data_IF_789944813391
#
_entry.id   IF_789944813391
#
_cell.length_a   1.000
_cell.length_b   1.000
_cell.length_c   1.000
_cell.angle_alpha   90.00
_cell.angle_beta   90.00
_cell.angle_gamma   90.00
#
_symmetry.space_group_name_H-M   'P 1'
#
loop_
_entity.id
_entity.type
_entity.pdbx_description
1 polymer ?
#
# COMPACT_ATOMS: atom_id res chain seq x y z
N UNK A 1 9.95 42.77 3.48
CA UNK A 1 9.45 41.93 3.03
C UNK A 1 9.79 40.85 2.53
N UNK A 2 9.69 39.45 3.25
CA UNK A 2 10.38 38.42 3.09
C UNK A 2 10.10 38.20 1.65
N UNK A 3 10.68 37.51 0.78
CA UNK A 3 10.68 37.09 -0.49
C UNK A 3 9.62 36.38 -0.60
N UNK A 4 8.99 36.13 -1.77
CA UNK A 4 7.60 35.03 -1.99
C UNK A 4 8.76 33.60 -1.90
N UNK A 5 8.58 32.77 -0.63
CA UNK A 5 9.01 31.37 -0.84
C UNK A 5 8.65 30.91 -2.02
N UNK A 6 9.35 30.42 -2.77
CA UNK A 6 8.93 29.62 -4.05
C UNK A 6 8.18 28.71 -3.85
N UNK A 7 6.43 28.50 -3.88
CA UNK A 7 5.87 27.02 -3.29
C UNK A 7 6.27 25.61 -3.89
N UNK A 8 7.34 24.86 -3.66
CA UNK A 8 7.90 24.05 -4.50
C UNK A 8 6.77 22.78 -4.02
N UNK A 9 6.31 22.05 -4.82
CA UNK A 9 5.63 20.80 -4.75
C UNK A 9 6.29 19.51 -4.53
N UNK A 10 6.00 18.75 -3.21
CA UNK A 10 6.92 17.72 -2.76
C UNK A 10 6.32 16.91 -3.82
N UNK A 11 8.10 16.66 -4.51
CA UNK A 11 7.54 15.55 -5.49
C UNK A 11 7.84 13.77 -5.11
N UNK A 12 6.83 13.69 -4.09
CA UNK A 12 6.81 12.02 -3.79
C UNK A 12 7.19 11.20 -4.52
N UNK A 13 6.51 11.32 -5.53
CA UNK A 13 6.98 9.85 -6.46
C UNK A 13 8.39 9.83 -7.29
N UNK A 14 8.77 10.69 -7.65
CA UNK A 14 11.07 11.30 -7.32
C UNK A 14 11.41 10.45 -6.65
N UNK A 15 11.27 11.23 -5.26
CA UNK A 15 11.12 10.61 -3.86
C UNK A 15 11.73 8.76 -3.78
N UNK A 16 10.39 8.46 -3.84
CA UNK A 16 10.01 6.69 -3.75
C UNK A 16 10.82 6.22 -5.13
N UNK A 17 11.48 6.29 -6.00
CA UNK A 17 12.16 6.01 -7.39
C UNK A 17 13.51 6.36 -6.68
N UNK A 18 14.03 6.81 -6.22
CA UNK A 18 15.31 7.52 -5.95
C UNK A 18 15.25 6.37 -4.15
N UNK A 19 14.71 6.53 -3.53
CA UNK A 19 14.83 5.60 -2.84
C UNK A 19 14.50 3.82 -2.69
N UNK A 20 13.94 3.57 -3.44
CA UNK A 20 13.83 2.08 -4.48
C UNK A 20 15.49 2.00 -4.66
N UNK A 21 15.99 3.35 -5.64
CA UNK A 21 17.06 2.86 -6.17
C UNK A 21 18.12 2.50 -5.09
N UNK A 22 18.32 3.52 -3.89
CA UNK A 22 19.02 3.40 -3.15
C UNK A 22 19.41 2.57 -2.12
N UNK A 23 18.00 1.44 -1.99
CA UNK A 23 17.73 0.82 -1.06
C UNK A 23 18.74 -0.68 -1.14
N UNK A 24 19.12 -0.88 -0.18
CA UNK A 24 20.48 -2.08 -0.32
C UNK A 24 20.33 -3.49 -0.67
N UNK A 25 18.47 -3.80 -0.52
CA UNK A 25 18.10 -5.01 -0.33
C UNK A 25 17.14 -4.70 -1.95
N UNK A 26 16.79 -6.07 -2.02
CA UNK A 26 16.04 -6.26 -3.72
C UNK A 26 14.23 -6.14 -3.41
N UNK A 27 14.09 -6.86 -1.95
CA UNK A 27 13.45 -6.98 -1.35
C UNK A 27 13.00 -5.32 -0.78
N UNK A 28 12.02 -4.92 -1.13
CA UNK A 28 11.27 -3.78 -0.41
C UNK A 28 9.88 -3.51 -0.40
N UNK A 29 9.99 -2.61 1.06
CA UNK A 29 8.41 -2.35 1.53
C UNK A 29 8.04 -0.68 1.53
N UNK A 30 7.31 0.02 0.80
CA UNK A 30 6.75 1.29 0.95
C UNK A 30 6.02 1.29 2.07
N UNK A 31 5.97 2.30 3.02
CA UNK A 31 5.62 2.55 3.85
C UNK A 31 5.35 4.19 4.56
N UNK A 32 4.01 4.49 5.02
CA UNK A 32 4.07 6.12 5.34
C UNK A 32 4.67 5.97 6.93
N UNK A 33 5.37 7.43 6.64
CA UNK A 33 6.52 6.98 7.86
C UNK A 33 5.52 7.36 9.19
N UNK A 34 4.01 7.49 9.36
CA UNK A 34 3.35 7.70 10.11
C UNK A 34 2.50 5.65 10.48
N UNK A 35 2.90 4.80 9.75
CA UNK A 35 2.56 3.49 10.01
C UNK A 35 3.77 2.82 11.06
N UNK A 36 3.14 2.21 12.09
CA UNK A 36 3.76 1.34 13.15
C UNK A 36 3.79 0.10 12.25
N UNK A 37 4.99 -1.01 12.08
CA UNK A 37 4.29 -2.28 11.99
C UNK A 37 4.60 -3.02 13.13
N UNK A 38 3.04 -4.26 12.95
CA UNK A 38 3.25 -4.76 14.26
C UNK A 38 5.18 -5.81 14.53
N UNK A 39 5.13 -6.34 15.93
CA UNK A 39 5.98 -6.91 16.22
C UNK A 39 6.33 -8.39 15.15
N UNK A 40 7.72 -7.87 15.48
CA UNK A 40 8.60 -9.61 14.12
C UNK A 40 7.77 -9.35 12.79
N UNK A 41 7.22 -8.26 12.35
CA UNK A 41 6.84 -8.28 10.49
C UNK A 41 7.90 -8.31 10.09
N UNK A 42 9.64 -7.73 10.25
CA UNK A 42 10.81 -7.65 9.83
C UNK A 42 11.11 -9.19 9.77
N UNK A 43 11.44 -9.50 10.57
CA UNK A 43 11.85 -11.26 10.61
C UNK A 43 11.20 -12.00 9.73
N UNK A 44 9.79 -11.82 9.93
CA UNK A 44 8.56 -12.30 8.86
C UNK A 44 9.24 -12.12 7.31
N UNK A 45 8.97 -11.32 7.25
CA UNK A 45 9.25 -10.81 5.54
C UNK A 45 10.48 -11.29 5.21
N UNK A 46 11.40 -11.22 6.10
CA UNK A 46 13.06 -11.66 5.93
C UNK A 46 13.55 -13.24 5.95
N UNK A 47 12.26 -14.08 6.64
CA UNK A 47 12.02 -15.60 6.60
C UNK A 47 11.53 -16.03 5.21
N UNK A 48 10.55 -15.16 4.77
CA UNK A 48 10.11 -15.16 3.72
C UNK A 48 10.32 -15.28 2.67
N UNK A 49 11.63 -14.29 2.58
CA UNK A 49 12.68 -14.45 1.47
C UNK A 49 13.47 -15.07 1.43
N UNK A 50 13.90 -15.29 2.74
CA UNK A 50 14.92 -16.80 2.53
C UNK A 50 14.47 -18.15 1.56
N UNK A 51 12.80 -18.38 2.08
CA UNK A 51 12.35 -19.62 1.82
C UNK A 51 12.08 -19.41 0.71
N UNK A 52 12.36 -17.81 -0.26
CA UNK A 52 11.98 -17.99 -2.07
C UNK A 52 10.61 -17.38 -2.45
N UNK A 53 9.74 -16.62 -1.08
CA UNK A 53 8.55 -16.06 -1.20
C UNK A 53 8.52 -15.23 -2.51
N UNK A 54 9.16 -14.08 -2.45
CA UNK A 54 9.78 -13.26 -3.19
C UNK A 54 10.51 -13.46 -4.97
N UNK A 55 9.96 -14.79 -4.79
CA UNK A 55 10.89 -15.59 -6.54
C UNK A 55 10.02 -14.85 -7.70
N UNK A 56 9.90 -14.50 -8.52
CA UNK A 56 8.87 -14.08 -9.16
C UNK A 56 8.13 -12.96 -9.51
N UNK A 57 7.26 -12.81 -9.93
CA UNK A 57 6.34 -11.42 -9.92
C UNK A 57 5.32 -11.70 -8.88
N UNK A 58 5.71 -11.40 -7.77
CA UNK A 58 4.48 -11.35 -6.30
C UNK A 58 4.61 -10.22 -5.70
N UNK A 59 3.60 -9.83 -5.11
CA UNK A 59 3.16 -8.41 -4.62
C UNK A 59 2.54 -8.95 -2.97
N UNK A 60 3.09 -9.08 -2.16
CA UNK A 60 2.43 -9.48 -1.09
C UNK A 60 2.09 -7.88 -0.17
N UNK A 61 0.84 -8.21 -0.07
CA UNK A 61 0.07 -7.03 0.84
C UNK A 61 0.02 -7.14 2.18
N UNK A 62 0.49 -6.17 3.23
CA UNK A 62 0.67 -6.20 4.49
C UNK A 62 -0.90 -5.62 4.72
N UNK A 63 -1.66 -6.07 5.69
CA UNK A 63 -2.88 -5.49 6.14
C UNK A 63 -2.57 -4.31 6.95
N UNK A 64 -3.88 -3.10 6.68
CA UNK A 64 -3.22 -1.76 7.64
C UNK A 64 -4.64 -1.41 8.20
N UNK A 65 -4.20 -0.85 9.89
CA UNK A 65 -5.46 -0.53 10.51
C UNK A 65 -5.16 1.04 11.05
N UNK A 66 -6.20 1.05 11.77
CA UNK A 66 -6.30 2.95 12.02
C UNK A 66 -6.47 2.47 13.46
N UNK A 67 -5.64 2.77 14.64
CA UNK A 67 -5.82 2.67 16.15
C UNK A 67 -6.19 3.96 16.25
N UNK A 68 -7.38 4.28 17.40
CA UNK A 68 -7.79 5.24 18.07
C UNK A 68 -6.59 6.21 19.19
N UNK A 69 -6.99 7.58 19.12
CA UNK A 69 -6.10 8.08 19.41
C UNK A 69 -5.91 7.56 21.12
N UNK A 70 -4.62 7.63 21.79
CA UNK A 70 -4.70 7.17 23.53
C UNK A 70 -4.86 5.67 23.49
N UNK A 71 -5.32 4.81 22.51
CA UNK A 71 -5.14 3.60 22.54
C UNK A 71 -3.79 3.04 22.70
N UNK A 72 -3.28 1.62 23.50
CA UNK A 72 -2.16 1.06 23.43
C UNK A 72 -2.39 0.65 22.14
N UNK A 73 -1.11 0.76 21.47
CA UNK A 73 -1.05 0.02 20.19
C UNK A 73 -0.53 -1.27 20.10
N UNK A 74 -1.85 -2.31 19.42
CA UNK A 74 -1.74 -3.62 19.45
C UNK A 74 -0.30 -3.92 18.78
N UNK A 75 0.61 -4.49 19.12
CA UNK A 75 1.06 -5.25 18.60
C UNK A 75 1.84 -7.10 18.03
N UNK A 76 0.66 -7.78 18.05
CA UNK A 76 0.16 -8.72 17.79
C UNK A 76 -1.44 -8.63 17.22
N UNK A 77 -1.68 -9.69 16.26
CA UNK A 77 -3.19 -9.99 15.64
C UNK A 77 -3.84 -10.16 16.94
N UNK A 78 -3.82 -10.86 18.07
CA UNK A 78 -4.11 -11.29 18.83
C UNK A 78 -5.46 -10.10 19.67
N UNK A 79 -4.04 -9.02 20.11
CA UNK A 79 -4.36 -7.46 20.50
C UNK A 79 -4.95 -6.92 19.68
N UNK A 80 -4.84 -6.78 18.64
CA UNK A 80 -5.44 -5.85 17.54
C UNK A 80 -7.22 -6.31 16.95
N UNK A 81 -7.27 -7.98 17.15
CA UNK A 81 -8.44 -8.21 16.64
C UNK A 81 -9.42 -7.96 18.51
N UNK A 82 -8.73 -7.99 19.34
CA UNK A 82 -9.70 -7.47 20.58
C UNK A 82 -9.91 -5.97 20.45
N UNK A 83 -9.00 -4.93 19.77
CA UNK A 83 -9.15 -4.03 20.18
C UNK A 83 -9.95 -3.31 19.23
N UNK A 84 -10.07 -4.20 17.58
CA UNK A 84 -11.22 -4.21 17.12
C UNK A 84 -12.94 -4.41 17.62
N UNK A 85 -12.58 -5.43 17.93
CA UNK A 85 -13.94 -5.69 19.32
C UNK A 85 -14.67 -4.72 20.09
N UNK A 86 -13.48 -4.27 20.91
CA UNK A 86 -13.57 -2.84 21.43
C UNK A 86 -13.72 -1.68 20.47
N UNK A 87 -13.81 -2.02 19.60
CA UNK A 87 -14.08 -0.65 18.69
C UNK A 87 -13.04 0.27 18.87
N UNK A 88 -11.83 0.18 19.41
CA UNK A 88 -10.62 1.05 19.28
C UNK A 88 -9.56 0.99 18.44
N UNK A 89 -10.17 -0.08 17.48
CA UNK A 89 -8.96 -0.47 15.84
C UNK A 89 -10.39 -0.47 14.96
N UNK A 90 -10.04 -0.35 13.76
CA UNK A 90 -11.06 -0.45 12.50
C UNK A 90 -9.69 -0.97 11.31
N UNK A 91 -10.10 -1.70 10.29
CA UNK A 91 -9.16 -1.60 8.94
C UNK A 91 -9.26 0.12 8.54
N UNK A 92 -7.65 0.28 8.21
CA UNK A 92 -7.91 1.77 7.75
C UNK A 92 -8.46 1.98 7.02
N UNK A 93 -9.68 3.16 6.62
CA UNK A 93 -10.58 4.14 5.71
C UNK A 93 -11.69 3.13 5.50
N UNK A 94 -11.67 1.84 6.59
CA UNK A 94 -13.34 1.34 6.46
C UNK A 94 -14.31 1.65 6.41
N UNK A 95 -15.30 1.52 6.19
CA UNK A 95 -16.91 2.43 6.46
C UNK A 95 -17.02 3.05 7.55
N UNK A 96 -17.51 4.35 7.43
CA UNK A 96 -18.64 5.05 8.56
C UNK A 96 -18.11 5.53 9.40
N UNK A 97 -16.71 6.89 9.38
CA UNK A 97 -16.40 8.50 9.96
C UNK A 97 -16.82 9.36 9.31
N UNK A 98 -17.16 10.62 9.74
CA UNK A 98 -17.76 11.59 8.76
C UNK A 98 -16.67 12.25 8.18
N UNK A 99 -15.43 12.16 7.93
CA UNK A 99 -14.08 12.60 7.45
C UNK A 99 -14.26 12.43 5.88
N UNK A 100 -14.61 11.55 4.88
CA UNK A 100 -14.63 10.88 3.59
C UNK A 100 -15.79 12.09 2.77
N UNK A 101 -15.72 13.49 2.41
CA UNK A 101 -16.54 14.21 1.90
C UNK A 101 -16.66 13.78 0.29
N UNK A 102 -15.86 12.69 -0.12
CA UNK A 102 -16.55 12.36 -1.37
C UNK A 102 -16.42 10.62 -1.85
N UNK A 103 -16.39 9.68 -0.45
CA UNK A 103 -16.53 8.34 -1.31
C UNK A 103 -15.83 7.74 -1.70
N UNK A 104 -14.54 8.16 -2.34
CA UNK A 104 -13.74 7.55 -3.76
C UNK A 104 -12.63 6.70 -2.76
N UNK A 105 -12.22 7.39 -1.45
CA UNK A 105 -11.06 7.02 -0.91
C UNK A 105 -11.17 5.91 0.49
N UNK A 106 -12.21 5.45 0.26
CA UNK A 106 -13.10 4.60 1.51
C UNK A 106 -13.06 3.06 0.29
N UNK A 107 -13.01 2.88 -0.55
CA UNK A 107 -12.77 1.73 -1.81
C UNK A 107 -11.44 1.22 -1.57
N UNK A 108 -10.44 2.34 -1.59
CA UNK A 108 -8.98 1.79 -2.45
C UNK A 108 -8.26 0.88 -1.09
N UNK A 109 -8.21 1.09 0.36
CA UNK A 109 -7.90 -0.12 1.01
C UNK A 109 -8.29 -1.17 1.10
N UNK A 110 -10.09 -1.28 1.39
CA UNK A 110 -10.44 -2.22 1.84
C UNK A 110 -11.41 -3.24 1.32
N UNK A 111 -11.18 -3.26 -0.12
CA UNK A 111 -11.54 -4.18 -1.13
C UNK A 111 -10.62 -5.52 -1.09
N UNK A 112 -9.80 -4.90 -1.44
CA UNK A 112 -9.12 -5.70 -1.37
C UNK A 112 -8.67 -7.27 -0.41
N UNK A 113 -7.95 -6.37 0.74
CA UNK A 113 -7.40 -7.52 1.45
C UNK A 113 -8.55 -8.26 2.06
N UNK A 114 -9.73 -8.19 2.04
CA UNK A 114 -10.63 -9.19 2.23
C UNK A 114 -10.92 -9.38 3.93
N UNK A 115 -11.03 -8.57 4.44
CA UNK A 115 -10.57 -8.40 5.89
C UNK A 115 -11.57 -9.25 6.78
N UNK A 116 -12.27 -9.89 6.55
CA UNK A 116 -13.45 -11.14 7.14
C UNK A 116 -12.97 -12.46 6.88
N UNK A 117 -12.14 -12.36 5.72
CA UNK A 117 -10.98 -13.47 5.79
C UNK A 117 -9.90 -13.53 6.66
N UNK A 118 -9.46 -12.15 6.68
CA UNK A 118 -7.80 -12.03 7.56
C UNK A 118 -8.25 -12.28 8.79
N UNK A 119 -9.10 -11.80 9.17
CA UNK A 119 -9.62 -12.21 10.89
C UNK A 119 -9.58 -13.91 11.21
N UNK A 120 -9.86 -14.31 10.43
CA UNK A 120 -10.23 -15.49 10.59
C UNK A 120 -8.65 -17.03 10.34
N UNK A 121 -8.01 -16.16 9.24
CA UNK A 121 -6.27 -16.74 9.19
C UNK A 121 -5.59 -16.32 9.38
N UNK A 122 -4.84 -17.85 10.58
CA UNK A 122 -3.52 -17.28 11.37
C UNK A 122 -2.29 -17.62 10.42
N UNK A 123 -2.25 -18.38 9.21
CA UNK A 123 -0.99 -18.79 8.67
C UNK A 123 -1.48 -19.36 6.75
N UNK A 124 -2.60 -19.10 6.48
CA UNK A 124 -3.08 -18.95 5.14
C UNK A 124 -2.53 -17.70 4.44
N UNK A 125 -1.81 -17.06 3.53
CA UNK A 125 -1.78 -16.53 1.99
C UNK A 125 -2.61 -16.73 1.14
N UNK A 126 -3.63 -15.71 0.99
CA UNK A 126 -3.85 -15.82 -0.08
C UNK A 126 -4.05 -14.82 -1.47
N UNK A 127 -4.54 -15.09 -2.77
CA UNK A 127 -4.38 -14.10 -3.38
C UNK A 127 -5.95 -13.58 -3.49
N UNK A 128 -5.54 -12.30 -4.03
CA UNK A 128 -6.72 -11.45 -4.24
C UNK A 128 -6.54 -10.63 -5.91
N UNK A 129 -7.79 -10.46 -6.48
CA UNK A 129 -7.61 -9.67 -7.88
C UNK A 129 -7.10 -8.15 -7.56
N UNK A 130 -6.42 -7.37 -7.80
CA UNK A 130 -6.39 -5.69 -7.60
C UNK A 130 -7.56 -5.67 -9.16
N UNK A 131 -8.09 -4.46 -8.10
CA UNK A 131 -8.41 -3.34 -9.45
C UNK A 131 -8.00 -2.26 -9.42
N UNK A 132 -8.13 -1.32 -10.35
CA UNK A 132 -7.55 0.50 -10.21
C UNK A 132 -7.61 1.22 -9.30
N UNK A 133 -8.76 0.86 -8.44
CA UNK A 133 -8.71 1.91 -7.49
C UNK A 133 -8.13 1.30 -6.11
N UNK A 134 -7.62 0.08 -6.10
CA UNK A 134 -6.98 -0.57 -4.82
C UNK A 134 -5.71 0.06 -4.22
N UNK A 135 -5.15 0.36 -3.49
CA UNK A 135 -3.51 0.95 -2.95
C UNK A 135 -3.25 0.23 -1.66
N UNK A 136 -3.15 -1.13 -1.87
CA UNK A 136 -2.41 -2.03 -0.59
C UNK A 136 -1.02 -1.78 -0.44
N UNK A 137 -0.72 -1.65 1.00
CA UNK A 137 0.54 -1.58 1.49
C UNK A 137 1.47 -2.62 0.88
N UNK A 138 2.11 -3.12 -0.15
CA UNK A 138 3.06 -4.15 -0.74
C UNK A 138 4.70 -4.45 -0.52
N UNK A 139 4.50 -5.76 0.04
CA UNK A 139 6.40 -6.27 -0.25
C UNK A 139 6.39 -6.64 -1.79
N UNK A 140 7.21 -6.05 -2.16
CA UNK A 140 8.15 -6.64 -3.48
C UNK A 140 9.32 -6.85 -3.60
N UNK A 141 9.70 -7.39 -4.70
CA UNK A 141 11.25 -7.95 -5.07
C UNK A 141 11.44 -6.86 -6.15
N UNK A 142 12.25 -5.61 -6.23
CA UNK A 142 12.45 -4.69 -7.04
C UNK A 142 13.09 -5.37 -8.22
N UNK A 143 13.90 -6.40 -8.02
CA UNK A 143 14.82 -6.75 -8.70
C UNK A 143 14.37 -7.82 -10.39
N UNK A 144 12.82 -8.38 -10.00
CA UNK A 144 11.74 -9.23 -10.84
C UNK A 144 11.91 -8.32 -12.28
N UNK A 145 11.95 -9.13 -13.56
CA UNK A 145 11.74 -8.01 -14.31
C UNK A 145 10.51 -7.36 -14.25
N UNK A 146 10.11 -6.26 -15.02
CA UNK A 146 9.07 -5.68 -14.79
C UNK A 146 9.00 -4.84 -13.74
N UNK A 147 9.44 -4.70 -13.21
CA UNK A 147 9.10 -3.86 -11.78
C UNK A 147 9.04 -2.83 -12.28
N UNK A 148 8.38 -1.60 -11.97
CA UNK A 148 7.30 -0.58 -12.39
C UNK A 148 8.52 1.02 -11.47
N UNK A 149 9.07 1.55 -12.09
CA UNK A 149 8.69 3.23 -11.40
C UNK A 149 7.41 3.88 -11.28
N UNK A 150 7.51 4.65 -9.75
CA UNK A 150 6.25 5.03 -10.09
C UNK A 150 6.65 6.37 -10.69
N UNK A 151 5.22 7.15 -11.20
CA UNK A 151 5.25 7.80 -11.94
C UNK A 151 5.14 9.12 -11.33
N UNK A 152 6.41 10.02 -11.61
CA UNK A 152 6.84 11.17 -11.32
C UNK A 152 5.89 12.64 -11.65
N UNK A 153 4.87 12.34 -12.64
CA UNK A 153 4.07 13.73 -12.45
C UNK A 153 2.87 13.72 -11.29
N UNK A 154 3.00 12.85 -10.71
CA UNK A 154 2.29 12.44 -9.16
C UNK A 154 3.42 13.67 -8.29
N UNK A 155 2.83 14.50 -8.55
CA UNK A 155 3.33 15.86 -7.51
C UNK A 155 2.14 16.23 -6.64
N UNK A 156 0.96 15.54 -6.59
CA UNK A 156 -0.58 16.25 -6.25
C UNK A 156 -0.61 15.13 -4.82
N UNK A 157 -1.73 16.19 -4.18
CA UNK A 157 -1.97 15.00 -2.70
C UNK A 157 -2.96 13.93 -3.52
N UNK A 158 -2.47 12.60 -2.80
CA UNK A 158 -3.35 11.28 -3.52
C UNK A 158 -3.42 11.02 -5.42
N UNK A 159 -3.83 9.02 -5.29
CA UNK A 159 -3.81 8.51 -5.93
C UNK A 159 -2.45 8.01 -6.70
N UNK A 160 -0.70 8.35 -5.93
CA UNK A 160 0.14 8.25 -6.18
C UNK A 160 0.78 6.78 -5.42
N UNK A 161 0.21 6.15 -4.66
CA UNK A 161 0.42 4.26 -4.95
C UNK A 161 -0.70 3.77 -5.56
N UNK A 162 -2.15 4.19 -5.73
CA UNK A 162 -2.85 3.66 -6.94
C UNK A 162 -1.94 3.20 -8.07
N UNK A 163 -1.73 4.25 -8.85
CA UNK A 163 -0.84 4.51 -9.99
C UNK A 163 -0.02 3.31 -10.01
N UNK A 164 1.45 2.98 -9.18
CA UNK A 164 1.90 2.42 -8.86
C UNK A 164 1.67 0.80 -9.05
N UNK A 165 0.88 0.43 -8.01
CA UNK A 165 -0.08 -0.73 -7.57
C UNK A 165 -0.12 -1.01 -8.73
N UNK A 166 -1.32 -0.61 -9.20
CA UNK A 166 -2.14 -0.84 -10.88
C UNK A 166 -0.95 -0.99 -12.11
N UNK A 167 0.19 -0.47 -12.08
CA UNK A 167 1.34 -0.78 -13.10
C UNK A 167 1.87 -2.52 -13.10
N UNK A 168 2.54 -2.36 -12.03
CA UNK A 168 2.28 -4.04 -11.35
C UNK A 168 1.39 -4.62 -11.60
N UNK A 169 0.02 -4.58 -11.79
CA UNK A 169 -0.85 -5.29 -12.38
C UNK A 169 -0.32 -5.75 -13.47
N UNK A 170 -0.84 -4.60 -14.10
CA UNK A 170 -0.38 -4.41 -15.62
C UNK A 170 0.37 -5.14 -16.35
N UNK A 171 1.87 -4.99 -15.55
CA UNK A 171 2.97 -6.13 -15.78
C UNK A 171 2.93 -7.61 -15.35
N UNK A 172 1.81 -7.87 -14.95
CA UNK A 172 1.79 -9.21 -14.93
C UNK A 172 2.12 -10.27 -13.35
N UNK A 173 2.23 -8.96 -12.36
CA UNK A 173 2.41 -9.41 -10.68
C UNK A 173 1.19 -9.81 -10.34
N UNK A 174 1.15 -10.63 -9.74
CA UNK A 174 0.19 -11.13 -8.40
C UNK A 174 0.49 -10.92 -7.09
N UNK A 175 -1.64 -10.10 -6.69
CA UNK A 175 -1.34 -9.70 -5.31
C UNK A 175 -1.84 -10.99 -4.35
N UNK A 176 -0.95 -11.04 -3.33
CA UNK A 176 -1.01 -11.73 -2.54
C UNK A 176 -1.81 -10.96 -0.57
N UNK A 177 -2.02 -11.89 -0.15
CA UNK A 177 -2.31 -11.20 1.40
C UNK A 177 -1.45 -12.08 2.40
N UNK A 178 -0.77 -11.01 2.97
CA UNK A 178 0.07 -12.12 3.79
C UNK A 178 -0.65 -12.44 5.62
N UNK A 179 -0.66 -13.50 6.04
CA UNK A 179 -1.56 -13.74 7.01
C UNK A 179 -0.52 -13.00 8.50
N UNK A 180 -1.11 -12.85 9.56
CA UNK A 180 -0.69 -12.26 10.60
C UNK A 180 -0.51 -11.04 11.19
N UNK A 181 0.54 -10.76 10.64
CA UNK A 181 1.21 -9.04 10.61
C UNK A 181 0.61 -8.09 10.16
N UNK A 182 0.62 -6.82 10.32
CA UNK A 182 0.02 -5.60 9.89
C UNK A 182 0.60 -4.31 10.41
N UNK A 183 0.22 -3.32 9.92
CA UNK A 183 0.55 -2.08 9.78
C UNK A 183 -0.63 -1.24 10.57
N UNK A 184 -0.20 -0.17 11.76
CA UNK A 184 -1.00 0.49 12.55
C UNK A 184 -0.49 1.78 12.19
N UNK A 185 -1.16 2.27 11.69
CA UNK A 185 -1.91 4.21 11.88
C UNK A 185 -2.40 4.87 13.12
N UNK A 186 -1.79 5.41 13.68
CA UNK A 186 -2.57 5.92 15.54
C UNK A 186 -3.12 7.17 14.64
N UNK A 187 -4.28 7.26 15.06
CA UNK A 187 -5.09 8.69 14.63
C UNK A 187 -4.49 9.77 15.33
N UNK A 188 -4.47 10.75 14.18
CA UNK A 188 -3.76 12.14 14.92
C UNK A 188 -4.45 13.27 13.83
N UNK A 189 -3.82 14.25 14.25
CA UNK A 189 -4.83 15.61 13.76
C UNK A 189 -3.95 15.57 12.15
N UNK A 190 -4.93 15.83 11.61
CA UNK A 190 -4.70 16.45 10.05
C UNK A 190 -3.94 17.41 10.27
N UNK A 191 -2.32 17.78 9.15
CA UNK A 191 -1.83 18.66 9.17
C UNK A 191 -2.25 20.09 8.70
N UNK A 192 -2.54 21.17 9.09
CA UNK A 192 -3.59 22.78 8.41
C UNK A 192 -3.83 22.60 7.17
N UNK A 193 -2.72 22.22 6.43
CA UNK A 193 -2.53 22.22 4.78
C UNK A 193 -3.15 21.11 3.77
N UNK A 194 -3.65 20.44 4.92
CA UNK A 194 -3.97 18.44 4.33
C UNK A 194 -5.04 19.07 3.63
N UNK A 195 -6.45 19.54 3.85
CA UNK A 195 -7.58 19.48 3.87
C UNK A 195 -8.04 20.64 2.27
N UNK A 196 -7.06 21.61 2.50
CA UNK A 196 -6.41 22.73 1.28
C UNK A 196 -6.39 22.18 -0.15
N UNK A 197 -5.12 21.49 0.12
CA UNK A 197 -4.22 20.32 -0.91
C UNK A 197 -4.98 19.96 -1.17
N UNK A 198 -5.80 18.60 -0.33
CA UNK A 198 -6.33 17.72 -1.06
C UNK A 198 -7.39 18.11 -2.00
N UNK A 199 -8.03 19.80 -1.05
CA UNK A 199 -9.31 20.10 -2.81
C UNK A 199 -8.43 20.50 -3.78
N UNK A 200 -7.61 21.12 -3.73
CA UNK A 200 -7.08 21.69 -5.49
C UNK A 200 -6.29 21.04 -5.77
N UNK A 201 -5.74 19.67 -5.26
CA UNK A 201 -5.02 18.16 -6.25
C UNK A 201 -6.31 17.64 -6.76
N UNK A 202 -7.18 17.18 -6.21
CA UNK A 202 -8.61 16.38 -6.94
C UNK A 202 -8.84 16.00 -7.76
N UNK A 203 -8.57 17.10 -8.84
CA UNK A 203 -8.87 17.52 -9.86
C UNK A 203 -7.95 17.18 -11.28
N UNK A 204 -6.68 17.86 -10.62
CA UNK A 204 -5.52 17.32 -11.14
C UNK A 204 -5.21 16.10 -11.12
N UNK A 205 -5.22 15.16 -9.68
CA UNK A 205 -5.18 13.60 -9.62
C UNK A 205 -6.11 12.71 -10.15
N UNK A 206 -7.17 13.19 -10.22
CA UNK A 206 -7.98 12.88 -10.98
C UNK A 206 -7.94 12.19 -12.74
N UNK A 207 -7.18 13.59 -13.03
CA UNK A 207 -6.98 13.34 -14.28
C UNK A 207 -5.80 12.86 -14.80
N UNK A 208 -4.61 12.78 -13.89
CA UNK A 208 -3.53 12.10 -14.19
C UNK A 208 -3.71 10.78 -13.73
N UNK A 209 -4.51 10.35 -12.58
CA UNK A 209 -5.38 8.77 -12.64
C UNK A 209 -6.08 8.61 -14.13
N UNK A 210 -6.45 8.75 -14.62
CA UNK A 210 -7.19 8.56 -16.04
C UNK A 210 -6.38 7.86 -16.97
N UNK A 211 -5.53 9.12 -17.32
CA UNK A 211 -4.05 9.35 -18.66
C UNK A 211 -3.60 8.20 -18.30
N UNK A 212 -2.91 8.00 -17.16
CA UNK A 212 -2.03 6.48 -16.13
C UNK A 212 -2.72 5.49 -16.51
N UNK A 213 -4.36 5.34 -16.68
CA UNK A 213 -5.26 3.81 -16.46
C UNK A 213 -5.11 3.44 -18.10
N UNK A 214 -5.23 4.83 -18.88
CA UNK A 214 -5.33 4.73 -20.22
C UNK A 214 -3.99 3.80 -20.91
N UNK A 215 -2.75 4.88 -20.77
CA UNK A 215 -1.28 4.25 -20.68
C UNK A 215 -1.03 2.98 -20.08
N UNK A 216 -1.26 2.33 -19.40
CA UNK A 216 -0.65 1.18 -18.85
C UNK A 216 -1.61 0.03 -19.69
N UNK A 217 -3.12 0.34 -19.93
CA UNK A 217 -3.58 -0.80 -19.89
C UNK A 217 -3.29 -0.76 -22.05
N UNK A 218 -3.17 0.12 -22.38
CA UNK A 218 -1.84 -0.12 -24.18
C UNK A 218 -0.45 -0.53 -24.42
N UNK A 219 -0.03 -0.43 -23.18
CA UNK A 219 1.53 -0.82 -22.79
C UNK A 219 1.58 -2.39 -23.15
N UNK A 220 1.60 -3.37 -24.53
CA UNK A 220 1.83 -4.77 -24.57
C UNK A 220 3.60 -4.52 -24.17
N UNK A 221 4.07 -4.67 -22.55
CA UNK A 221 5.24 -5.04 -22.40
C UNK A 221 5.29 -6.32 -22.74
N UNK A 222 6.51 -7.35 -23.28
CA UNK A 222 7.05 -8.48 -23.16
C UNK A 222 7.85 -8.79 -22.12
N UNK A 223 7.37 -8.76 -20.84
CA UNK A 223 8.12 -9.59 -19.63
C UNK A 223 8.36 -11.13 -19.64
N UNK A 224 9.06 -11.06 -19.36
CA UNK A 224 9.86 -12.71 -19.26
C UNK A 224 8.32 -13.50 -18.08
N UNK A 225 8.41 -14.80 -19.17
CA UNK A 225 7.58 -15.36 -18.13
C UNK A 225 8.13 -16.38 -17.22
N UNK A 226 8.25 -15.30 -16.10
CA UNK A 226 8.55 -15.61 -14.46
C UNK A 226 7.20 -15.47 -13.82
N UNK A 227 6.01 -15.87 -13.81
CA UNK A 227 5.29 -15.86 -12.98
C UNK A 227 5.50 -16.62 -11.93
N UNK A 228 5.20 -15.94 -10.20
CA UNK A 228 5.39 -16.30 -9.41
C UNK A 228 4.24 -17.68 -9.37
N UNK A 229 4.69 -18.74 -8.71
CA UNK A 229 3.85 -19.39 -8.52
C UNK A 229 4.10 -20.16 -7.11
N UNK A 230 2.53 -20.37 -6.12
CA UNK A 230 2.42 -20.73 -4.91
C UNK A 230 2.49 -22.24 -4.49
N UNK A 231 3.45 -22.84 -5.12
CA UNK A 231 2.97 -24.50 -5.19
C UNK A 231 3.48 -25.31 -3.92
N UNK A 232 3.97 -24.11 -2.81
CA UNK A 232 4.19 -25.30 -1.64
C UNK A 232 4.05 -24.26 -0.46
N UNK A 233 3.36 -23.00 -0.53
CA UNK A 233 3.65 -21.42 0.29
C UNK A 233 2.35 -21.48 0.73
N UNK A 234 1.45 -21.67 0.47
CA UNK A 234 0.03 -21.57 0.95
C UNK A 234 0.02 -20.82 2.00
N UNK A 235 0.54 -21.87 2.84
CA UNK A 235 0.99 -21.67 4.69
C UNK A 235 1.89 -21.41 4.97
N UNK A 236 2.06 -20.81 5.40
CA UNK A 236 3.12 -19.71 5.74
C UNK A 236 3.44 -19.93 7.99
#
# INVERSE_FOLDING_TARGET
RRPCMLQVQYPVNFLRNLAAELAETDVIFHIGADFIPSDGLHDFLVSLAKKGLFAGRGAFAVPSFEVARGVTIPTNKEQLLSSIKRKEAKAILGQGEPTSVDGISEIAHVEFIDYPRWYKTENELYERPLVFENEPYVVVNRSQPCFPDYDERFIYYGGDKVEQVYHLKQRGWRFFVLPRHFLVHVQHDSAPWHGSERLLSKKKVWLLLDMVRQEREKVACACPNQLMSLDSMNTI
#
